data_IF_484813595328
#
_entry.id   IF_484813595328
#
_cell.length_a   1.000
_cell.length_b   1.000
_cell.length_c   1.000
_cell.angle_alpha   90.00
_cell.angle_beta   90.00
_cell.angle_gamma   90.00
#
_symmetry.space_group_name_H-M   'P 1'
#
loop_
_entity.id
_entity.type
_entity.pdbx_description
1 polymer ?
#
# COMPACT_ATOMS: atom_id res chain seq x y z
N UNK A 1 14.41 27.15 23.20
CA UNK A 1 15.26 25.89 22.16
C UNK A 1 13.64 24.53 21.53
N UNK A 2 13.07 24.99 20.81
CA UNK A 2 12.06 23.96 20.09
C UNK A 2 12.64 22.29 20.24
N UNK A 3 12.05 21.66 20.77
CA UNK A 3 12.38 20.30 20.78
C UNK A 3 12.25 19.56 19.80
N UNK A 4 13.25 19.00 18.84
CA UNK A 4 13.08 18.74 17.48
C UNK A 4 11.82 17.49 17.39
N UNK A 5 11.49 16.98 17.97
CA UNK A 5 10.55 16.28 18.63
C UNK A 5 9.10 16.29 19.04
N UNK A 6 8.26 17.36 18.66
CA UNK A 6 6.87 17.29 19.33
C UNK A 6 5.79 16.64 18.74
N UNK A 7 5.10 16.11 20.10
CA UNK A 7 3.80 15.32 19.50
C UNK A 7 2.97 16.15 20.25
N UNK A 8 1.66 16.10 19.53
CA UNK A 8 0.41 17.15 19.44
C UNK A 8 -0.32 15.83 20.24
N UNK A 9 -1.16 15.90 21.49
CA UNK A 9 -1.66 14.69 21.91
C UNK A 9 -3.43 15.41 21.96
N UNK A 10 -4.13 14.64 21.78
CA UNK A 10 -5.60 15.05 21.40
C UNK A 10 -6.00 14.09 22.99
N UNK A 11 -7.08 14.75 23.48
CA UNK A 11 -7.61 14.16 24.57
C UNK A 11 -9.47 13.78 23.93
N UNK A 12 -9.99 12.53 24.10
CA UNK A 12 -11.19 12.27 24.13
C UNK A 12 -12.40 12.69 25.09
N UNK A 13 -11.71 13.37 25.93
CA UNK A 13 -12.97 13.71 26.56
C UNK A 13 -12.04 14.78 27.47
N UNK A 14 -13.24 15.71 28.54
CA UNK A 14 -12.59 16.49 29.09
C UNK A 14 -11.87 16.18 30.75
N UNK A 15 -12.55 15.37 31.17
CA UNK A 15 -11.95 14.19 32.45
C UNK A 15 -10.83 13.72 32.12
N UNK A 16 -10.18 12.89 30.87
CA UNK A 16 -9.03 12.79 30.32
C UNK A 16 -7.83 14.08 30.91
N UNK A 17 -8.38 15.40 30.12
CA UNK A 17 -7.41 16.33 30.28
C UNK A 17 -7.42 16.64 31.79
N UNK A 18 -8.59 16.31 32.40
CA UNK A 18 -8.33 17.49 33.87
C UNK A 18 -7.27 16.17 34.72
N UNK A 19 -7.56 14.60 34.35
CA UNK A 19 -6.62 14.11 35.38
C UNK A 19 -5.46 14.15 34.93
N UNK A 20 -4.98 14.48 33.56
CA UNK A 20 -3.63 14.47 33.20
C UNK A 20 -3.09 16.08 34.00
N UNK A 21 -3.86 16.71 33.68
CA UNK A 21 -3.46 18.08 34.56
C UNK A 21 -3.38 18.46 35.72
N UNK A 22 -3.73 17.24 36.17
CA UNK A 22 -3.47 17.21 38.53
C UNK A 22 -2.37 16.56 38.20
N UNK A 23 -1.94 15.46 37.17
CA UNK A 23 -1.26 14.60 37.80
C UNK A 23 0.35 15.31 37.19
N UNK A 24 0.27 15.90 36.26
CA UNK A 24 1.19 16.63 35.85
C UNK A 24 1.97 17.61 36.46
N UNK A 25 1.71 18.23 37.55
CA UNK A 25 2.01 18.87 38.38
C UNK A 25 3.26 18.12 39.79
N UNK A 26 4.45 18.76 38.82
CA UNK A 26 5.91 18.36 39.85
C UNK A 26 5.82 19.13 41.09
N UNK A 27 7.09 18.34 41.79
CA UNK A 27 6.94 18.35 43.17
C UNK A 27 7.53 19.75 43.29
N UNK A 28 7.56 20.51 42.77
CA UNK A 28 8.33 21.84 42.76
C UNK A 28 6.61 23.08 42.47
N UNK A 29 5.61 22.20 42.25
CA UNK A 29 4.55 23.37 41.93
C UNK A 29 4.37 23.39 40.36
N UNK A 30 5.70 23.35 39.58
CA UNK A 30 5.15 23.76 38.08
C UNK A 30 4.47 22.81 37.19
N UNK A 31 3.61 22.92 36.60
CA UNK A 31 2.97 22.05 35.49
C UNK A 31 3.63 21.53 34.12
N UNK A 32 3.66 20.25 34.10
CA UNK A 32 4.67 19.72 32.82
C UNK A 32 3.49 18.28 32.20
N UNK A 33 2.70 18.36 31.37
CA UNK A 33 2.36 17.53 31.16
C UNK A 33 2.78 16.51 30.01
N UNK A 34 3.73 16.94 29.59
CA UNK A 34 4.64 16.41 27.97
C UNK A 34 5.68 15.48 29.29
N UNK A 35 6.26 16.10 30.33
CA UNK A 35 7.25 15.41 31.23
C UNK A 35 6.44 14.33 31.63
N UNK A 36 5.05 14.46 32.56
CA UNK A 36 4.40 13.55 33.04
C UNK A 36 4.09 12.00 31.92
N UNK A 37 3.76 12.77 31.15
CA UNK A 37 3.56 11.59 29.51
C UNK A 37 4.89 11.22 29.55
N UNK A 38 5.72 11.95 29.29
CA UNK A 38 7.64 11.02 29.49
C UNK A 38 7.37 10.25 30.20
N UNK A 39 7.53 10.31 31.35
CA UNK A 39 7.80 9.26 32.68
C UNK A 39 6.96 8.45 32.54
N UNK A 40 5.37 8.39 31.67
CA UNK A 40 4.29 7.20 31.77
C UNK A 40 5.41 6.27 30.89
N UNK A 41 5.51 6.82 29.43
CA UNK A 41 6.17 6.43 28.54
C UNK A 41 7.40 5.32 29.22
N UNK A 42 8.43 6.03 30.14
CA UNK A 42 9.40 5.62 30.58
C UNK A 42 9.22 4.64 31.40
N UNK A 43 8.21 4.61 32.32
CA UNK A 43 7.89 3.62 33.04
C UNK A 43 7.49 2.53 32.92
N UNK A 44 6.79 2.58 31.66
CA UNK A 44 6.11 1.09 30.74
C UNK A 44 7.25 0.74 30.33
N UNK A 45 8.22 1.42 29.92
CA UNK A 45 9.55 0.66 29.13
C UNK A 45 10.18 0.02 29.96
N UNK A 46 10.38 0.67 31.24
CA UNK A 46 11.33 -0.08 32.38
C UNK A 46 10.57 -1.30 32.90
N UNK A 47 8.95 -1.32 33.00
CA UNK A 47 8.56 -2.37 33.23
C UNK A 47 8.59 -3.51 32.13
N UNK A 48 8.47 -3.26 30.91
CA UNK A 48 8.70 -3.85 29.72
C UNK A 48 10.59 -4.56 29.77
N UNK A 49 11.84 -3.56 30.62
CA UNK A 49 12.41 -4.25 30.66
C UNK A 49 13.20 -4.74 31.83
N UNK A 50 12.07 -4.87 32.84
CA UNK A 50 12.25 -5.22 34.47
C UNK A 50 11.25 -7.26 33.96
N UNK A 51 10.40 -7.42 33.72
CA UNK A 51 10.51 -8.40 33.20
C UNK A 51 10.91 -8.93 31.96
N UNK A 52 11.79 -9.57 32.68
CA UNK A 52 12.98 -10.30 31.73
C UNK A 52 12.48 -11.41 30.87
N UNK A 53 12.37 -11.34 29.01
CA UNK A 53 11.87 -12.11 28.46
C UNK A 53 12.92 -11.02 27.28
N UNK A 54 14.32 -10.86 27.57
CA UNK A 54 15.13 -10.31 26.43
C UNK A 54 15.56 -11.07 25.65
N UNK A 55 14.91 -12.59 25.65
CA UNK A 55 15.44 -12.95 24.64
C UNK A 55 14.17 -13.42 23.40
N UNK A 56 13.84 -12.40 23.04
CA UNK A 56 12.90 -12.07 21.79
C UNK A 56 12.13 -11.05 21.77
N UNK A 57 12.98 -9.94 22.06
CA UNK A 57 12.16 -8.51 22.01
C UNK A 57 12.57 -8.23 20.61
N UNK A 58 11.03 -8.36 19.72
CA UNK A 58 10.43 -7.40 18.81
C UNK A 58 11.48 -5.98 18.17
N UNK A 59 12.49 -5.88 17.70
CA UNK A 59 12.54 -4.39 17.46
C UNK A 59 11.52 -3.84 16.68
N UNK A 60 11.20 -2.78 17.46
CA UNK A 60 10.11 -2.23 16.93
C UNK A 60 10.18 -1.61 15.20
N UNK A 61 9.02 -1.58 14.73
CA UNK A 61 9.26 -1.17 13.05
C UNK A 61 9.68 0.75 13.14
N UNK A 62 10.54 0.95 12.58
CA UNK A 62 10.89 2.86 12.35
C UNK A 62 9.99 3.01 11.01
N UNK A 63 8.83 3.95 11.23
CA UNK A 63 8.33 4.70 10.36
C UNK A 63 9.03 5.23 10.13
N UNK A 64 9.22 6.43 8.98
CA UNK A 64 9.78 7.21 8.17
C UNK A 64 8.90 8.27 7.56
N UNK A 65 9.00 9.57 6.97
CA UNK A 65 8.10 10.40 6.50
C UNK A 65 7.78 9.87 5.34
N UNK A 66 6.24 10.36 5.10
CA UNK A 66 5.29 9.70 3.85
C UNK A 66 6.42 10.21 2.82
N UNK A 67 6.46 9.11 1.89
CA UNK A 67 6.72 9.41 0.30
C UNK A 67 5.85 10.27 -0.37
N UNK A 68 6.20 11.32 -1.04
CA UNK A 68 4.87 11.97 -1.47
C UNK A 68 5.10 12.10 -3.05
N UNK A 69 6.33 12.13 -3.38
CA UNK A 69 6.50 12.21 -4.77
C UNK A 69 5.81 11.09 -5.74
N UNK A 70 4.57 11.08 -6.04
CA UNK A 70 4.23 9.88 -6.96
C UNK A 70 3.04 10.78 -7.62
N UNK A 71 2.57 10.07 -9.00
CA UNK A 71 1.81 11.12 -9.57
C UNK A 71 0.35 10.33 -9.37
N UNK A 72 -0.18 10.61 -9.34
CA UNK A 72 -2.18 9.26 -9.37
C UNK A 72 -2.47 9.68 -11.04
N UNK A 73 -3.15 8.46 -11.25
CA UNK A 73 -3.92 8.29 -12.33
C UNK A 73 -4.38 7.20 -12.53
N UNK A 74 -5.78 7.00 -13.56
CA UNK A 74 -6.66 5.99 -12.95
C UNK A 74 -6.65 5.12 -14.63
N UNK A 75 -6.52 3.99 -14.92
CA UNK A 75 -6.94 3.24 -16.22
C UNK A 75 -8.29 2.22 -16.02
N UNK A 76 -9.19 2.81 -16.83
CA UNK A 76 -10.29 2.05 -17.36
C UNK A 76 -9.98 1.06 -18.53
N UNK A 77 -10.74 0.03 -18.43
CA UNK A 77 -10.71 -0.92 -19.97
C UNK A 77 -11.87 -1.87 -19.79
N UNK A 78 -11.80 -3.00 -20.31
CA UNK A 78 -12.66 -4.12 -20.72
C UNK A 78 -11.64 -5.03 -20.02
N UNK A 79 -12.37 -6.51 -19.27
CA UNK A 79 -11.50 -7.32 -19.09
C UNK A 79 -12.51 -8.81 -19.99
N UNK A 80 -11.97 -9.44 -20.31
CA UNK A 80 -11.90 -11.04 -20.56
C UNK A 80 -11.32 -11.88 -20.07
N UNK A 81 -12.18 -12.54 -19.11
CA UNK A 81 -11.80 -14.01 -18.41
C UNK A 81 -12.29 -15.04 -18.23
N UNK A 82 -12.02 -16.34 -18.14
CA UNK A 82 -12.55 -17.89 -18.19
C UNK A 82 -13.00 -18.01 -16.07
N UNK A 83 -14.53 -17.70 -16.06
CA UNK A 83 -14.33 -17.45 -14.73
C UNK A 83 -15.01 -19.16 -14.54
N UNK A 84 -14.80 -20.01 -13.44
CA UNK A 84 -15.59 -21.40 -12.62
C UNK A 84 -17.21 -21.08 -13.32
N UNK A 85 -17.74 -21.86 -14.10
CA UNK A 85 -18.99 -22.19 -14.05
C UNK A 85 -19.74 -22.66 -12.63
N UNK A 86 -20.38 -22.00 -11.92
CA UNK A 86 -20.93 -22.61 -10.40
C UNK A 86 -21.54 -24.17 -10.41
N UNK A 87 -21.93 -24.66 -11.83
CA UNK A 87 -22.24 -25.69 -11.82
C UNK A 87 -21.20 -27.44 -11.57
N UNK A 88 -20.07 -27.02 -12.20
CA UNK A 88 -19.29 -28.45 -12.87
C UNK A 88 -18.39 -29.08 -12.28
N UNK A 89 -17.75 -28.47 -10.95
CA UNK A 89 -16.96 -29.02 -9.82
C UNK A 89 -17.07 -29.23 -8.52
N UNK A 90 -18.05 -30.41 -8.10
CA UNK A 90 -18.37 -30.01 -6.19
C UNK A 90 -17.28 -30.72 -5.57
N UNK A 91 -15.85 -31.17 -6.00
CA UNK A 91 -14.80 -31.74 -4.91
C UNK A 91 -13.78 -31.99 -5.81
N UNK A 92 -12.77 -31.17 -4.99
CA UNK A 92 -11.30 -31.76 -5.16
C UNK A 92 -9.97 -30.85 -6.77
N UNK A 93 -10.30 -30.01 -6.83
CA UNK A 93 -9.10 -29.33 -7.04
C UNK A 93 -9.19 -27.85 -7.64
N UNK A 94 -10.35 -27.25 -6.96
CA UNK A 94 -10.31 -25.88 -6.95
C UNK A 94 -9.74 -24.90 -7.12
N UNK A 95 -8.76 -25.04 -5.99
CA UNK A 95 -8.18 -23.89 -5.12
C UNK A 95 -6.90 -23.62 -6.31
N UNK A 96 -6.45 -24.39 -7.02
CA UNK A 96 -5.04 -23.96 -7.85
C UNK A 96 -5.66 -23.13 -9.24
N UNK A 97 -6.86 -23.94 -10.17
CA UNK A 97 -7.34 -23.25 -11.12
C UNK A 97 -8.15 -22.11 -10.98
N UNK A 98 -8.48 -21.69 -9.34
CA UNK A 98 -9.14 -20.45 -9.71
C UNK A 98 -7.85 -19.38 -9.53
N UNK A 99 -6.78 -20.01 -8.64
CA UNK A 99 -5.76 -18.59 -8.06
C UNK A 99 -4.99 -18.55 -9.94
N UNK A 100 -5.07 -19.59 -10.80
CA UNK A 100 -4.38 -19.32 -12.12
C UNK A 100 -5.81 -18.43 -13.06
N UNK A 101 -6.80 -18.23 -13.13
CA UNK A 101 -7.44 -17.77 -14.04
C UNK A 101 -7.59 -16.23 -13.06
N UNK A 102 -7.78 -15.84 -11.79
CA UNK A 102 -7.83 -14.81 -11.45
C UNK A 102 -6.33 -14.22 -11.75
N UNK A 103 -4.99 -15.26 -11.60
CA UNK A 103 -3.67 -14.61 -12.11
C UNK A 103 -4.45 -13.51 -13.52
N UNK A 104 -4.42 -14.35 -14.31
CA UNK A 104 -4.63 -14.34 -15.93
C UNK A 104 -5.31 -12.97 -15.60
N UNK A 105 -6.77 -12.61 -15.09
CA UNK A 105 -7.30 -11.51 -14.97
C UNK A 105 -6.64 -9.97 -14.49
N UNK A 106 -5.99 -10.46 -13.43
CA UNK A 106 -5.16 -9.64 -13.39
C UNK A 106 -4.05 -9.03 -13.60
N UNK A 107 -3.59 -10.00 -14.57
CA UNK A 107 -2.38 -9.93 -15.63
C UNK A 107 -2.98 -8.99 -16.80
N UNK A 108 -4.12 -9.54 -17.21
CA UNK A 108 -4.95 -8.52 -18.45
C UNK A 108 -5.26 -6.96 -17.94
N UNK A 109 -5.17 -6.74 -16.85
CA UNK A 109 -5.55 -5.55 -16.14
C UNK A 109 -3.89 -5.46 -16.42
N UNK A 110 -2.66 -5.96 -15.80
CA UNK A 110 -1.55 -4.78 -15.70
C UNK A 110 -0.90 -4.78 -17.02
N UNK A 111 -1.73 -5.75 -18.33
CA UNK A 111 -1.36 -5.18 -19.60
C UNK A 111 -2.04 -3.82 -20.03
N UNK A 112 -2.72 -3.70 -19.41
CA UNK A 112 -3.24 -2.23 -20.16
C UNK A 112 -3.29 -1.37 -19.26
N UNK A 113 -2.88 -1.70 -18.28
CA UNK A 113 -1.88 -0.47 -17.15
C UNK A 113 -0.80 -0.01 -17.86
N UNK A 114 -0.16 -1.00 -18.54
CA UNK A 114 1.22 -0.80 -19.11
C UNK A 114 1.00 -0.09 -20.35
N UNK A 115 0.10 -0.40 -21.42
CA UNK A 115 -0.16 -0.10 -22.39
C UNK A 115 -0.69 1.21 -22.29
N UNK A 116 -1.86 1.91 -21.08
CA UNK A 116 -1.71 3.31 -20.97
C UNK A 116 -0.44 4.09 -20.17
N UNK A 117 0.18 3.59 -19.59
CA UNK A 117 1.48 4.54 -19.42
C UNK A 117 2.40 4.18 -20.31
N UNK A 118 2.69 3.40 -21.33
CA UNK A 118 3.20 3.34 -22.39
C UNK A 118 2.68 4.67 -23.41
N UNK A 119 1.00 5.00 -23.46
CA UNK A 119 0.88 5.86 -24.42
C UNK A 119 0.83 7.19 -23.98
N UNK A 120 0.52 6.96 -22.71
CA UNK A 120 0.56 8.58 -22.02
C UNK A 120 1.73 9.24 -21.14
N UNK A 121 2.48 8.12 -20.99
CA UNK A 121 3.76 8.80 -20.20
C UNK A 121 5.39 8.46 -21.37
N UNK A 122 4.95 7.94 -22.60
CA UNK A 122 6.01 7.66 -23.19
C UNK A 122 6.85 8.97 -23.39
N UNK A 123 8.61 8.64 -23.15
CA UNK A 123 9.21 10.19 -22.92
C UNK A 123 9.19 11.27 -24.54
N UNK A 124 8.12 11.91 -24.13
CA UNK A 124 7.98 12.98 -25.41
C UNK A 124 9.22 13.78 -24.86
N UNK A 125 10.61 13.98 -25.03
CA UNK A 125 11.17 14.82 -25.98
C UNK A 125 11.74 15.80 -24.33
N UNK A 126 12.22 15.25 -23.26
CA UNK A 126 13.00 15.99 -22.93
C UNK A 126 13.44 15.37 -21.21
N UNK A 127 14.69 14.76 -21.56
CA UNK A 127 15.60 14.45 -20.35
C UNK A 127 16.46 12.57 -20.71
N UNK A 128 17.10 13.13 -21.71
CA UNK A 128 17.80 11.88 -22.77
C UNK A 128 18.91 11.37 -21.94
N UNK A 129 19.42 12.26 -20.57
CA UNK A 129 20.23 11.74 -19.20
C UNK A 129 20.04 11.61 -18.25
N UNK A 130 18.77 11.64 -18.06
CA UNK A 130 18.75 11.01 -16.07
C UNK A 130 18.32 9.03 -16.67
N UNK A 131 19.47 8.32 -16.41
CA UNK A 131 18.28 6.70 -16.24
C UNK A 131 17.40 7.48 -15.21
N UNK A 132 16.02 5.89 -15.54
CA UNK A 132 15.01 6.62 -14.44
C UNK A 132 14.35 5.44 -14.85
N UNK A 133 13.85 5.11 -13.66
CA UNK A 133 12.65 3.81 -14.04
C UNK A 133 11.18 4.31 -12.85
N UNK A 134 10.66 3.25 -13.15
CA UNK A 134 9.16 3.73 -13.27
C UNK A 134 8.65 2.43 -12.44
N UNK A 135 7.74 2.60 -11.44
CA UNK A 135 6.91 2.00 -10.17
C UNK A 135 5.73 2.32 -10.65
N UNK A 136 4.72 1.98 -10.89
CA UNK A 136 3.40 1.33 -11.37
C UNK A 136 2.82 0.87 -9.96
N UNK A 137 2.08 1.78 -8.80
CA UNK A 137 1.22 0.84 -7.90
C UNK A 137 -0.18 1.25 -7.79
N UNK A 138 -0.42 0.03 -7.98
CA UNK A 138 -2.33 0.10 -7.98
C UNK A 138 -2.68 0.02 -6.55
N UNK A 139 -3.65 0.72 -6.19
CA UNK A 139 -3.84 1.45 -5.05
C UNK A 139 -5.04 0.67 -4.58
N UNK A 140 -6.00 0.31 -6.10
CA UNK A 140 -7.51 0.10 -5.83
C UNK A 140 -8.21 -0.24 -7.48
N UNK A 141 -8.88 -1.80 -7.19
CA UNK A 141 -9.21 -2.34 -8.51
C UNK A 141 -10.78 -2.20 -8.37
N UNK A 142 -11.25 -1.99 -9.02
CA UNK A 142 -13.11 -2.39 -9.12
C UNK A 142 -13.30 -3.54 -10.63
N UNK A 143 -13.60 -3.97 -10.87
CA UNK A 143 -13.87 -4.73 -11.31
C UNK A 143 -15.26 -5.48 -11.27
N UNK A 144 -16.26 -5.05 -12.65
CA UNK A 144 -17.63 -5.47 -12.47
C UNK A 144 -17.35 -6.30 -14.27
N UNK A 145 -17.99 -7.52 -13.76
CA UNK A 145 -18.58 -8.87 -14.76
C UNK A 145 -19.79 -9.22 -15.37
N UNK A 146 -19.91 -9.67 -16.14
CA UNK A 146 -20.97 -10.64 -16.47
C UNK A 146 -20.29 -11.48 -17.70
N UNK A 147 -21.59 -12.74 -17.22
CA UNK A 147 -21.34 -13.83 -18.00
C UNK A 147 -21.60 -13.62 -19.40
N UNK A 148 -21.08 -13.59 -20.44
CA UNK A 148 -21.37 -14.15 -21.74
C UNK A 148 -22.01 -15.05 -22.68
N UNK A 149 -21.05 -16.27 -21.66
CA UNK A 149 -21.57 -17.53 -22.52
C UNK A 149 -21.66 -18.76 -21.56
N UNK A 150 -22.32 -19.43 -20.99
CA UNK A 150 -22.80 -20.25 -19.45
C UNK A 150 -22.22 -21.35 -20.40
N UNK A 151 -22.07 -21.95 -21.59
CA UNK A 151 -21.74 -22.76 -22.57
C UNK A 151 -20.32 -23.18 -22.49
N UNK A 152 -18.98 -21.51 -21.79
CA UNK A 152 -17.81 -21.85 -21.90
C UNK A 152 -17.50 -21.41 -20.58
N UNK A 153 -18.20 -20.53 -20.06
CA UNK A 153 -17.83 -19.75 -18.67
C UNK A 153 -17.05 -18.71 -18.96
N UNK A 154 -17.38 -18.07 -20.13
CA UNK A 154 -16.51 -16.83 -19.92
C UNK A 154 -17.47 -15.47 -19.65
N UNK A 155 -16.43 -14.50 -18.99
CA UNK A 155 -16.86 -13.90 -18.37
C UNK A 155 -16.25 -12.63 -19.38
N UNK A 156 -17.27 -11.79 -19.26
CA UNK A 156 -16.35 -10.45 -19.79
C UNK A 156 -17.15 -9.08 -18.63
N UNK A 157 -16.36 -7.66 -18.57
CA UNK A 157 -16.97 -6.62 -18.05
C UNK A 157 -15.75 -5.56 -18.15
N UNK A 158 -15.88 -4.70 -17.29
CA UNK A 158 -15.52 -3.45 -17.38
C UNK A 158 -14.71 -3.37 -16.04
N UNK A 159 -13.57 -3.06 -16.08
CA UNK A 159 -12.41 -2.59 -14.70
C UNK A 159 -12.18 -1.30 -14.83
N UNK A 160 -11.90 -0.10 -13.47
CA UNK A 160 -11.08 0.92 -12.71
C UNK A 160 -9.93 0.39 -11.90
N UNK A 161 -8.71 0.70 -12.43
CA UNK A 161 -7.56 1.01 -11.58
C UNK A 161 -7.19 1.88 -10.71
N UNK A 162 -7.08 2.43 -9.66
CA UNK A 162 -6.51 3.63 -9.80
C UNK A 162 -5.18 2.98 -9.44
N UNK A 163 -4.29 3.97 -10.04
CA UNK A 163 -2.86 3.94 -9.94
C UNK A 163 -1.91 4.78 -9.53
N UNK A 164 -0.92 4.65 -8.58
CA UNK A 164 0.56 5.91 -8.61
C UNK A 164 1.60 5.61 -9.16
N UNK A 165 2.12 6.56 -9.86
CA UNK A 165 3.40 6.06 -10.52
C UNK A 165 4.35 6.76 -9.41
N UNK A 166 5.26 6.17 -9.40
CA UNK A 166 6.82 6.93 -8.82
C UNK A 166 7.57 6.80 -9.86
N UNK A 167 8.78 8.00 -10.03
CA UNK A 167 9.45 8.24 -10.93
C UNK A 167 10.87 8.04 -10.42
N UNK A 168 11.53 7.45 -10.61
CA UNK A 168 13.07 7.09 -10.10
C UNK A 168 14.16 7.52 -10.99
N UNK A 169 14.21 8.71 -10.83
CA UNK A 169 15.62 8.61 -11.21
C UNK A 169 17.04 8.97 -10.63
N UNK A 170 17.93 9.18 -11.36
CA UNK A 170 19.15 9.40 -10.30
C UNK A 170 19.46 10.35 -8.90
N UNK A 171 18.81 11.68 -9.33
CA UNK A 171 18.49 12.90 -8.72
C UNK A 171 17.59 12.35 -7.12
N UNK A 172 16.81 11.87 -7.68
CA UNK A 172 15.49 11.15 -6.76
C UNK A 172 15.93 9.97 -6.08
N UNK A 173 16.92 9.17 -6.19
CA UNK A 173 17.43 8.17 -5.46
C UNK A 173 18.58 8.43 -4.66
N UNK A 174 19.32 9.66 -5.08
CA UNK A 174 20.41 10.33 -4.02
C UNK A 174 19.76 11.18 -3.37
N UNK A 175 18.83 11.61 -3.73
CA UNK A 175 17.64 12.24 -1.99
C UNK A 175 17.09 11.43 -1.48
N UNK A 176 16.72 10.76 -1.66
CA UNK A 176 16.68 9.85 -1.04
C UNK A 176 17.79 9.01 0.08
N UNK A 177 19.00 8.80 -0.36
CA UNK A 177 20.45 8.18 0.51
C UNK A 177 20.16 7.10 -0.62
N UNK A 178 19.45 6.56 -1.11
CA UNK A 178 19.17 5.02 -2.27
C UNK A 178 18.95 3.58 -0.99
N UNK A 179 18.66 4.86 0.09
CA UNK A 179 17.84 3.50 0.78
C UNK A 179 16.76 2.85 1.18
N UNK A 180 16.00 3.67 0.10
CA UNK A 180 14.36 3.46 -0.04
C UNK A 180 14.74 2.23 -1.49
N UNK A 181 13.97 1.04 -0.58
CA UNK A 181 13.55 -0.15 -1.57
C UNK A 181 12.55 -0.22 -2.55
N UNK A 182 12.32 0.42 -3.27
CA UNK A 182 11.37 0.55 -4.19
C UNK A 182 10.65 -0.31 -5.22
N UNK A 183 11.62 -1.28 -5.46
CA UNK A 183 11.15 -2.61 -6.13
C UNK A 183 11.14 -3.74 -5.36
N UNK A 184 10.86 -3.56 -3.80
CA UNK A 184 9.98 -4.21 -2.95
C UNK A 184 8.87 -3.57 -2.29
N UNK A 185 8.32 -2.93 -2.31
CA UNK A 185 6.61 -1.79 -2.10
C UNK A 185 6.10 -3.07 -2.00
N UNK A 186 5.66 -2.93 -0.68
CA UNK A 186 4.40 -3.78 -0.64
C UNK A 186 3.07 -3.02 0.40
N UNK A 187 1.91 -3.93 0.37
CA UNK A 187 1.26 -3.33 1.61
C UNK A 187 1.74 -4.30 2.85
N UNK A 188 1.34 -3.54 3.78
CA UNK A 188 1.14 -3.70 5.23
C UNK A 188 -0.15 -3.30 6.05
N UNK A 189 -0.19 -4.28 6.27
CA UNK A 189 -1.53 -3.92 7.81
C UNK A 189 -0.89 -3.08 8.84
N UNK A 190 -1.75 -2.11 9.19
CA UNK A 190 -1.23 -1.65 10.48
C UNK A 190 -1.03 -1.86 12.28
N UNK A 191 -1.78 -3.46 11.84
CA UNK A 191 -1.95 -4.07 12.94
C UNK A 191 -0.72 -5.20 13.01
N UNK A 192 -0.04 -5.51 11.81
CA UNK A 192 0.82 -6.24 11.27
C UNK A 192 2.36 -5.50 11.97
N UNK A 193 2.38 -4.06 11.35
CA UNK A 193 3.32 -3.12 11.60
C UNK A 193 3.45 -3.10 13.42
N UNK A 194 2.40 -3.11 13.98
CA UNK A 194 2.39 -2.81 15.60
C UNK A 194 3.46 -3.75 16.05
N UNK A 195 2.66 -5.50 15.67
CA UNK A 195 2.78 -6.70 16.10
C UNK A 195 4.47 -6.97 15.58
N UNK A 196 5.35 -5.99 15.01
CA UNK A 196 6.76 -6.29 14.29
C UNK A 196 7.50 -7.19 14.26
N UNK A 197 6.87 -8.57 13.79
CA UNK A 197 7.39 -9.67 13.43
C UNK A 197 8.15 -9.49 12.57
N UNK A 198 8.61 -11.17 12.45
CA UNK A 198 10.33 -10.97 11.55
C UNK A 198 10.15 -11.27 10.44
N UNK A 199 8.99 -10.74 10.02
CA UNK A 199 8.75 -10.69 8.50
C UNK A 199 8.30 -9.10 7.54
N UNK A 200 8.26 -8.16 8.80
CA UNK A 200 8.23 -6.76 8.55
C UNK A 200 9.14 -5.96 8.73
N UNK A 201 9.85 -5.13 7.49
CA UNK A 201 11.09 -4.52 7.10
C UNK A 201 10.84 -3.59 8.45
N UNK A 202 12.59 -3.19 9.17
CA UNK A 202 12.28 -2.78 10.12
C UNK A 202 12.53 -1.20 10.12
N UNK A 203 12.58 -0.53 8.51
CA UNK A 203 11.93 1.00 8.26
C UNK A 203 11.25 0.74 7.38
N UNK A 204 10.38 1.46 7.60
CA UNK A 204 9.16 1.58 6.39
C UNK A 204 9.26 3.07 6.27
N UNK A 205 8.52 3.14 5.17
CA UNK A 205 8.13 4.42 4.12
C UNK A 205 7.09 4.18 3.71
N UNK A 206 5.92 5.16 4.58
CA UNK A 206 4.59 4.81 3.74
C UNK A 206 4.27 6.30 2.31
N UNK A 207 4.01 5.43 1.39
CA UNK A 207 3.09 6.04 0.40
C UNK A 207 2.22 6.88 0.63
N UNK A 208 2.26 7.99 0.22
CA UNK A 208 1.20 8.60 0.28
C UNK A 208 0.22 8.76 -0.49
N UNK A 209 -1.37 9.00 -0.44
CA UNK A 209 -2.53 8.10 -1.57
C UNK A 209 -3.43 9.82 -1.05
N UNK A 210 -4.03 10.07 -1.92
CA UNK A 210 -4.86 11.08 -2.16
C UNK A 210 -5.97 10.76 -1.22
N UNK A 211 -6.69 9.73 -1.19
CA UNK A 211 -7.64 9.31 -0.34
C UNK A 211 -7.40 7.71 0.12
N UNK A 212 -7.56 8.07 1.62
CA UNK A 212 -7.73 6.90 2.73
C UNK A 212 -9.00 5.90 2.46
N UNK A 213 -8.92 5.04 1.10
CA UNK A 213 -9.78 3.91 1.33
C UNK A 213 -10.15 3.03 1.71
N UNK A 214 -8.70 2.46 2.78
CA UNK A 214 -8.75 1.91 3.14
C UNK A 214 -8.14 2.30 4.65
N UNK A 215 -8.61 1.89 5.83
CA UNK A 215 -8.10 2.01 7.20
C UNK A 215 -7.46 1.31 7.99
N UNK A 216 -7.02 -0.01 7.78
CA UNK A 216 -6.72 -1.44 8.28
C UNK A 216 -4.98 -1.47 7.80
N UNK A 217 -4.57 -0.64 6.56
CA UNK A 217 -3.68 -0.68 6.07
C UNK A 217 -2.69 0.44 5.40
N UNK A 218 -1.83 0.23 4.78
CA UNK A 218 -0.85 0.98 3.51
C UNK A 218 0.09 0.12 3.13
N UNK A 219 0.28 1.16 1.40
CA UNK A 219 1.60 0.69 0.86
C UNK A 219 2.86 1.47 1.85
N UNK A 220 4.07 0.36 1.81
CA UNK A 220 4.85 1.02 2.46
C UNK A 220 6.05 0.54 1.05
N UNK A 221 7.47 1.20 1.17
CA UNK A 221 8.46 1.40 0.40
C UNK A 221 9.46 1.21 2.01
N UNK A 222 9.92 -0.34 1.70
CA UNK A 222 11.06 -0.79 2.79
C UNK A 222 12.62 0.39 3.04
N UNK A 223 12.57 0.77 4.04
CA UNK A 223 13.72 1.31 4.32
C UNK A 223 14.92 0.40 4.49
N UNK A 224 15.81 0.22 4.00
CA UNK A 224 17.03 -0.41 3.97
C UNK A 224 18.33 0.16 5.33
N UNK A 225 18.86 -0.39 5.69
CA UNK A 225 20.04 -0.54 6.90
C UNK A 225 21.31 0.63 5.67
N UNK A 226 21.68 -0.04 4.83
CA UNK A 226 22.56 0.02 3.82
C UNK A 226 21.68 0.63 2.63
N UNK A 227 22.67 1.98 1.90
CA UNK A 227 22.39 2.24 0.81
C UNK A 227 22.24 1.04 -0.18
N UNK A 228 21.54 1.44 -1.11
CA UNK A 228 21.34 0.60 -3.04
C UNK A 228 22.36 1.06 -3.20
N UNK A 229 23.14 0.93 -4.65
CA UNK A 229 23.65 1.44 -5.65
C UNK A 229 22.22 1.54 -6.72
N UNK A 230 22.40 2.59 -7.08
CA UNK A 230 21.17 2.96 -8.28
C UNK A 230 21.64 1.88 -9.31
N UNK A 231 20.12 1.15 -10.19
CA UNK A 231 20.40 0.13 -10.79
C UNK A 231 20.51 1.04 -12.37
N UNK A 232 21.94 0.94 -12.57
CA UNK A 232 22.21 1.55 -13.92
C UNK A 232 22.09 0.82 -15.12
N UNK A 233 22.44 -0.29 -14.50
CA UNK A 233 22.25 -1.41 -15.77
C UNK A 233 21.46 -2.35 -16.18
N UNK A 234 19.83 -2.15 -15.31
CA UNK A 234 18.47 -3.34 -15.14
C UNK A 234 17.69 -2.40 -15.59
N UNK A 235 17.47 -1.74 -15.43
CA UNK A 235 15.84 -0.84 -15.52
C UNK A 235 16.12 0.92 -16.52
N UNK A 236 16.76 1.08 -17.50
CA UNK A 236 16.23 1.83 -18.29
C UNK A 236 15.00 1.43 -19.18
N UNK A 237 13.97 2.31 -18.94
CA UNK A 237 12.78 1.90 -19.63
C UNK A 237 11.97 0.82 -19.10
N UNK A 238 12.02 0.52 -18.15
CA UNK A 238 11.50 -0.62 -17.42
C UNK A 238 10.45 0.10 -16.41
N UNK A 239 9.05 -0.81 -16.97
CA UNK A 239 7.84 -0.30 -15.35
C UNK A 239 7.76 -1.68 -15.10
N UNK A 240 7.60 -1.37 -13.49
CA UNK A 240 7.63 -2.14 -12.61
C UNK A 240 5.85 -2.23 -12.35
N UNK A 241 5.09 -2.55 -12.15
CA UNK A 241 3.74 -3.15 -11.65
C UNK A 241 3.58 -3.60 -10.13
N UNK A 242 3.46 -3.18 -9.33
CA UNK A 242 3.01 -3.72 -7.89
C UNK A 242 1.62 -3.32 -7.09
N UNK A 243 1.36 -3.89 -6.53
CA UNK A 243 0.16 -3.19 -5.08
C UNK A 243 -1.09 -4.52 -5.41
N UNK A 244 -2.14 -3.84 -5.26
CA UNK A 244 -3.30 -4.87 -5.65
C UNK A 244 -3.43 -5.74 -6.07
N UNK A 245 -3.90 -6.98 -5.73
CA UNK A 245 -3.88 -8.67 -6.30
C UNK A 245 -5.07 -8.54 -6.09
N UNK A 246 -6.10 -9.88 -6.62
CA UNK A 246 -7.51 -10.74 -6.21
C UNK A 246 -7.43 -10.79 -4.99
N UNK A 247 -6.58 -10.97 -4.03
CA UNK A 247 -6.22 -11.30 -2.33
C UNK A 247 -6.91 -10.32 -1.60
N UNK A 248 -6.96 -8.98 -2.23
CA UNK A 248 -6.72 -7.86 -0.94
C UNK A 248 -7.92 -7.64 -0.76
N UNK A 249 -7.91 -7.01 0.19
CA UNK A 249 -9.45 -6.82 1.04
C UNK A 249 -10.66 -5.91 0.13
N UNK A 250 -11.93 -6.06 0.72
CA UNK A 250 -13.09 -4.99 0.03
C UNK A 250 -12.84 -3.94 -0.25
N UNK A 251 -11.92 -3.08 0.25
CA UNK A 251 -11.69 -1.99 1.07
C UNK A 251 -10.40 -1.36 -1.33
N UNK A 252 -9.80 -2.26 -1.15
CA UNK A 252 -8.84 -2.00 -2.28
C UNK A 252 -9.25 -2.82 -3.50
N UNK A 253 -9.73 -3.89 -3.26
CA UNK A 253 -9.99 -4.74 -4.93
C UNK A 253 -12.39 -4.47 -4.34
N UNK A 254 -12.88 -4.55 -5.33
CA UNK A 254 -14.07 -4.53 -5.70
C UNK A 254 -14.12 -5.53 -6.75
N UNK A 255 -14.40 -6.80 -6.34
CA UNK A 255 -14.83 -7.62 -7.98
C UNK A 255 -16.40 -8.33 -7.63
N UNK A 256 -17.13 -7.56 -8.40
CA UNK A 256 -18.23 -8.16 -8.47
C UNK A 256 -19.12 -8.55 -9.65
N UNK A 257 -20.15 -9.15 -9.54
CA UNK A 257 -21.00 -9.27 -10.66
C UNK A 257 -22.07 -8.36 -10.87
N UNK A 258 -22.43 -7.77 -12.63
CA UNK A 258 -23.11 -6.49 -13.19
C UNK A 258 -24.46 -6.57 -12.26
N UNK A 259 -24.84 -5.75 -12.29
CA UNK A 259 -26.35 -6.15 -12.08
C UNK A 259 -27.31 -5.71 -13.42
N UNK A 260 -28.43 -5.94 -13.14
CA UNK A 260 -29.46 -5.96 -14.47
C UNK A 260 -29.10 -4.92 -15.21
N UNK A 261 -29.11 -4.01 -14.98
CA UNK A 261 -28.83 -2.40 -15.15
C UNK A 261 -27.48 -2.34 -15.82
N UNK A 262 -26.58 -2.65 -15.07
CA UNK A 262 -25.00 -2.71 -15.31
C UNK A 262 -24.86 -3.80 -16.96
N UNK A 263 -25.23 -4.78 -16.59
CA UNK A 263 -25.57 -5.56 -17.49
C UNK A 263 -26.18 -4.94 -19.08
N UNK A 264 -27.61 -4.49 -19.01
CA UNK A 264 -27.56 -3.92 -20.06
C UNK A 264 -27.26 -2.59 -20.75
N UNK A 265 -26.76 -1.45 -19.81
CA UNK A 265 -25.59 -0.33 -20.69
C UNK A 265 -24.34 -1.11 -21.00
N UNK A 266 -23.40 -2.45 -20.44
CA UNK A 266 -23.00 -2.94 -21.30
C UNK A 266 -22.88 -3.75 -22.44
N UNK A 267 -24.18 -4.53 -22.57
CA UNK A 267 -24.31 -4.96 -23.51
C UNK A 267 -25.03 -4.39 -24.96
N UNK A 268 -25.26 -3.59 -25.20
CA UNK A 268 -25.48 -1.87 -25.59
C UNK A 268 -24.15 -1.08 -26.07
N UNK A 269 -23.07 -1.65 -25.56
CA UNK A 269 -21.88 -0.70 -25.95
C UNK A 269 -21.65 -1.41 -27.17
N UNK A 270 -21.68 -0.78 -28.32
CA UNK A 270 -21.14 -1.38 -29.33
C UNK A 270 -19.63 -1.85 -29.61
#
# INVERSE_FOLDING_TARGET
MAYKYKATMYYSDEETEAFLRDKAVKSNGKKSASHYLYSLVTKERENLMANNDIKGKLVPVQLFPEYVNSREFSVNGSVDFIGLPEVYFPNNGESSLIRQNHKSLMETIDDKILEHVANHFSNHGHEVNDKSFRIVLKTYVACYYCNTSTATGLYSGTFTATCRMITVSRSEWDKCGGVLDFENLRYIKYEAVAQAGRRIPRGLCKVAESSRTDTTGAFFIPVLTLPKKFPEKTLPESVIIKGVDISFSKERLKFKAMNESQKKRYLLKP
#
